data_IF_836890280356
#
_entry.id   IF_836890280356
#
_cell.length_a   1.000
_cell.length_b   1.000
_cell.length_c   1.000
_cell.angle_alpha   90.00
_cell.angle_beta   90.00
_cell.angle_gamma   90.00
#
_symmetry.space_group_name_H-M   'P 1'
#
loop_
_entity.id
_entity.type
_entity.pdbx_description
1 polymer ?
#
# COMPACT_ATOMS: atom_id res chain seq x y z
N UNK A 1 -63.83 39.02 9.43
CA UNK A 1 -62.84 38.23 9.09
C UNK A 1 -62.53 38.11 7.56
N UNK A 2 -60.89 38.45 7.74
CA UNK A 2 -60.41 38.66 6.78
C UNK A 2 -59.66 37.37 6.15
N UNK A 3 -59.78 37.09 4.74
CA UNK A 3 -59.65 36.00 4.13
C UNK A 3 -57.76 35.81 4.52
N UNK A 4 -56.93 34.89 4.63
CA UNK A 4 -55.93 34.72 4.88
C UNK A 4 -55.44 34.49 3.30
N UNK A 5 -54.35 34.89 2.66
CA UNK A 5 -53.54 35.20 1.92
C UNK A 5 -52.19 33.80 2.39
N UNK A 6 -52.87 32.68 2.04
CA UNK A 6 -52.11 31.54 1.71
C UNK A 6 -50.30 32.06 0.85
N UNK A 7 -49.43 31.67 1.32
CA UNK A 7 -48.28 32.07 0.97
C UNK A 7 -48.00 31.44 -0.43
N UNK A 8 -47.95 31.79 -1.32
CA UNK A 8 -47.35 31.30 -2.74
C UNK A 8 -46.46 30.78 -2.58
N UNK A 9 -45.59 31.18 -2.12
CA UNK A 9 -43.93 30.26 -1.67
C UNK A 9 -43.93 28.75 -0.95
N UNK A 10 -44.94 28.99 0.29
CA UNK A 10 -44.94 27.78 1.27
C UNK A 10 -45.83 26.76 0.09
N UNK A 11 -46.85 27.07 -0.98
CA UNK A 11 -47.38 26.60 -1.81
C UNK A 11 -46.55 25.92 -2.75
N UNK A 12 -45.54 26.87 -2.95
CA UNK A 12 -44.25 26.20 -3.92
C UNK A 12 -43.41 25.35 -4.04
N UNK A 13 -42.97 25.87 -2.63
CA UNK A 13 -41.97 24.45 -1.69
C UNK A 13 -42.51 23.33 -1.77
N UNK A 14 -44.30 23.06 -1.74
CA UNK A 14 -44.87 21.75 -1.38
C UNK A 14 -44.59 20.91 -2.95
N UNK A 15 -45.39 22.06 -3.68
CA UNK A 15 -45.23 21.37 -4.60
C UNK A 15 -43.73 20.81 -5.46
N UNK A 16 -42.71 21.71 -5.26
CA UNK A 16 -41.06 21.21 -5.61
C UNK A 16 -40.60 20.15 -4.86
N UNK A 17 -41.22 20.16 -3.41
CA UNK A 17 -41.06 18.86 -2.55
C UNK A 17 -41.43 17.71 -3.12
N UNK A 18 -42.65 17.41 -3.44
CA UNK A 18 -43.61 16.63 -3.80
C UNK A 18 -43.22 15.73 -5.53
N UNK A 19 -43.07 17.30 -6.19
CA UNK A 19 -42.35 17.06 -7.63
C UNK A 19 -41.04 16.14 -7.45
N UNK A 20 -39.61 16.31 -6.97
CA UNK A 20 -38.78 16.07 -6.73
C UNK A 20 -39.05 14.66 -6.10
N UNK A 21 -39.71 13.97 -5.01
CA UNK A 21 -39.93 12.88 -4.45
C UNK A 21 -40.36 12.20 -5.47
N UNK A 22 -41.48 12.14 -6.60
CA UNK A 22 -41.90 11.87 -7.50
C UNK A 22 -40.84 11.01 -8.32
N UNK A 23 -39.94 12.51 -8.98
CA UNK A 23 -39.08 12.09 -9.53
C UNK A 23 -37.64 10.75 -9.09
N UNK A 24 -37.34 10.94 -8.17
CA UNK A 24 -36.22 9.92 -7.43
C UNK A 24 -37.16 8.75 -7.32
N UNK A 25 -38.59 8.37 -6.94
CA UNK A 25 -39.33 7.46 -7.16
C UNK A 25 -39.37 6.64 -8.53
N UNK A 26 -39.20 7.52 -9.46
CA UNK A 26 -39.19 6.98 -10.61
C UNK A 26 -38.45 6.64 -11.09
N UNK A 27 -36.90 7.44 -10.85
CA UNK A 27 -35.71 6.70 -10.95
C UNK A 27 -35.38 5.54 -10.47
N UNK A 28 -35.59 5.27 -9.52
CA UNK A 28 -35.51 3.78 -9.12
C UNK A 28 -36.30 2.52 -9.17
N UNK A 29 -37.56 3.35 -9.95
CA UNK A 29 -38.61 2.04 -10.41
C UNK A 29 -37.85 1.81 -12.29
N UNK A 30 -36.50 2.38 -12.03
CA UNK A 30 -35.61 2.02 -14.03
C UNK A 30 -34.90 1.34 -13.31
N UNK A 31 -35.27 0.01 -13.25
CA UNK A 31 -34.42 -1.35 -13.20
C UNK A 31 -33.63 -1.55 -14.50
N UNK A 32 -32.93 -0.43 -14.83
CA UNK A 32 -32.78 -0.72 -16.43
C UNK A 32 -31.22 -0.32 -16.53
N UNK A 33 -30.70 -0.26 -15.54
CA UNK A 33 -29.32 0.39 -15.28
C UNK A 33 -28.13 -0.85 -15.26
N UNK A 34 -28.50 -2.03 -15.41
CA UNK A 34 -27.83 -3.32 -15.15
C UNK A 34 -26.76 -3.95 -16.25
N UNK A 35 -27.50 -3.13 -17.42
CA UNK A 35 -26.77 -3.25 -19.09
C UNK A 35 -25.54 -2.08 -19.20
N UNK A 36 -25.57 -1.10 -18.59
CA UNK A 36 -24.54 -0.11 -18.58
C UNK A 36 -23.46 -0.37 -17.62
N UNK A 37 -23.30 -1.07 -16.94
CA UNK A 37 -22.14 -1.67 -16.09
C UNK A 37 -21.24 -3.29 -17.20
N UNK A 38 -20.40 -3.15 -17.74
CA UNK A 38 -20.20 -4.40 -18.44
C UNK A 38 -19.74 -5.57 -17.31
N UNK A 39 -20.46 -6.32 -17.62
CA UNK A 39 -20.49 -8.29 -16.99
C UNK A 39 -19.06 -8.35 -17.04
N UNK A 40 -18.88 -8.33 -15.17
CA UNK A 40 -17.62 -9.23 -15.60
C UNK A 40 -17.69 -10.37 -15.83
N UNK A 41 -16.39 -10.89 -16.66
CA UNK A 41 -16.01 -12.05 -17.37
C UNK A 41 -16.35 -13.25 -16.46
N UNK A 42 -17.36 -13.88 -16.71
CA UNK A 42 -17.79 -15.17 -15.63
C UNK A 42 -16.50 -15.83 -15.17
N UNK A 43 -16.09 -16.28 -14.46
CA UNK A 43 -15.34 -17.04 -13.72
C UNK A 43 -15.03 -18.44 -14.13
N UNK A 44 -13.85 -18.38 -14.99
CA UNK A 44 -13.35 -19.83 -15.22
C UNK A 44 -13.15 -20.42 -14.55
N UNK A 45 -14.77 -21.20 -13.87
CA UNK A 45 -14.08 -22.20 -13.16
C UNK A 45 -13.70 -23.65 -14.19
N UNK A 46 -12.44 -23.67 -13.58
CA UNK A 46 -11.36 -24.43 -13.93
C UNK A 46 -11.80 -26.05 -13.49
N UNK A 47 -12.50 -26.73 -13.97
CA UNK A 47 -13.38 -28.00 -13.13
C UNK A 47 -11.44 -28.84 -13.52
N UNK A 48 -11.00 -29.22 -12.57
CA UNK A 48 -9.72 -30.03 -12.75
C UNK A 48 -10.33 -31.58 -12.27
N UNK A 49 -11.14 -32.31 -13.00
CA UNK A 49 -11.18 -33.40 -12.98
C UNK A 49 -9.89 -34.36 -12.60
N UNK A 50 -9.91 -34.86 -11.48
CA UNK A 50 -8.69 -35.88 -10.67
C UNK A 50 -9.39 -36.93 -10.88
N UNK A 51 -7.93 -37.10 -11.74
CA UNK A 51 -7.81 -38.67 -12.52
C UNK A 51 -7.17 -39.77 -11.19
N UNK A 52 -7.91 -40.68 -10.78
CA UNK A 52 -6.83 -41.60 -10.04
C UNK A 52 -5.95 -41.64 -10.17
N UNK A 53 -4.82 -41.62 -9.35
CA UNK A 53 -3.30 -42.00 -9.81
C UNK A 53 -3.31 -43.64 -9.92
N UNK A 54 -3.09 -45.14 -10.65
CA UNK A 54 -2.56 -46.04 -10.52
C UNK A 54 -1.87 -46.27 -9.79
N UNK A 55 -2.45 -47.35 -8.27
CA UNK A 55 -1.36 -47.48 -7.37
C UNK A 55 0.12 -47.49 -7.73
N UNK A 56 1.13 -47.35 -7.28
CA UNK A 56 2.43 -47.39 -6.98
C UNK A 56 2.64 -49.13 -6.36
N UNK A 57 3.71 -49.92 -7.20
CA UNK A 57 3.50 -50.89 -6.56
C UNK A 57 4.46 -50.98 -4.84
N UNK A 58 3.89 -51.59 -3.91
CA UNK A 58 4.90 -51.45 -2.68
C UNK A 58 6.27 -52.03 -2.71
N UNK A 59 7.15 -50.35 -2.28
CA UNK A 59 8.60 -50.88 -1.97
C UNK A 59 8.82 -51.97 -1.46
N UNK A 60 9.86 -53.04 -1.44
CA UNK A 60 10.30 -54.22 -0.90
C UNK A 60 10.70 -53.68 0.45
N UNK A 61 10.91 -54.26 1.58
CA UNK A 61 11.23 -53.73 2.93
C UNK A 61 12.78 -53.72 3.31
N UNK A 62 12.88 -52.26 3.29
CA UNK A 62 14.77 -51.76 3.63
C UNK A 62 15.23 -52.76 4.78
N UNK A 63 16.48 -52.67 4.06
CA UNK A 63 17.39 -53.39 4.92
C UNK A 63 17.60 -52.80 6.07
N UNK A 64 17.77 -53.80 7.63
CA UNK A 64 18.06 -52.95 8.76
C UNK A 64 19.56 -52.34 8.65
N UNK A 65 19.45 -51.11 9.38
CA UNK A 65 20.25 -50.33 9.36
C UNK A 65 21.81 -50.73 10.48
N UNK A 66 22.86 -50.57 9.59
CA UNK A 66 24.20 -51.40 10.66
C UNK A 66 24.52 -50.41 11.82
N UNK A 67 25.04 -51.07 12.72
CA UNK A 67 25.01 -50.44 14.07
C UNK A 67 25.94 -49.27 14.21
N UNK A 68 25.45 -47.67 15.24
CA UNK A 68 25.72 -46.77 15.35
C UNK A 68 27.74 -46.68 15.32
N UNK A 69 28.04 -46.18 14.82
CA UNK A 69 29.73 -46.01 14.77
C UNK A 69 29.59 -44.86 16.60
N UNK A 70 30.53 -45.51 16.57
CA UNK A 70 30.94 -44.64 18.35
C UNK A 70 31.15 -42.92 18.43
N UNK A 71 30.66 -43.14 19.24
CA UNK A 71 31.23 -41.50 19.73
C UNK A 71 32.73 -41.19 19.99
N UNK A 72 33.12 -40.66 18.90
CA UNK A 72 34.58 -40.26 19.08
C UNK A 72 34.86 -38.62 19.86
N UNK A 73 36.00 -38.64 20.01
CA UNK A 73 36.14 -37.88 20.96
C UNK A 73 36.47 -36.42 20.13
N UNK A 74 36.36 -34.97 20.95
CA UNK A 74 36.39 -33.79 20.36
C UNK A 74 38.02 -33.80 20.25
N UNK A 75 37.90 -33.39 18.42
CA UNK A 75 39.30 -32.73 17.86
C UNK A 75 39.19 -31.21 18.28
N UNK A 76 40.68 -30.48 18.71
CA UNK A 76 40.88 -29.55 19.40
C UNK A 76 40.54 -28.08 18.37
N UNK A 77 40.35 -26.65 18.72
CA UNK A 77 39.38 -26.25 17.82
C UNK A 77 40.49 -25.45 17.14
N UNK A 78 40.22 -25.15 15.53
CA UNK A 78 41.39 -25.05 14.25
C UNK A 78 41.81 -23.70 14.95
N UNK A 79 42.96 -23.00 14.27
CA UNK A 79 43.77 -21.60 14.86
C UNK A 79 42.48 -20.39 14.34
N UNK A 80 42.50 -19.16 15.24
CA UNK A 80 42.01 -18.52 14.61
C UNK A 80 42.42 -17.59 13.01
N UNK A 81 41.73 -17.93 11.79
CA UNK A 81 41.60 -16.82 10.72
C UNK A 81 42.18 -15.32 11.07
N UNK A 82 42.81 -15.14 10.66
CA UNK A 82 43.18 -13.67 10.39
C UNK A 82 42.44 -13.13 9.65
N UNK A 83 41.68 -11.82 9.69
CA UNK A 83 40.41 -11.18 8.92
C UNK A 83 42.26 -10.39 8.20
N UNK A 84 41.98 -10.48 6.85
CA UNK A 84 42.56 -9.43 6.06
C UNK A 84 42.07 -7.50 6.18
N UNK A 85 42.48 -7.36 7.28
CA UNK A 85 42.34 -5.15 7.38
C UNK A 85 42.28 -4.35 6.30
N UNK A 86 41.23 -4.05 5.78
CA UNK A 86 40.91 -2.90 4.49
C UNK A 86 41.66 -2.08 4.88
N UNK A 87 43.00 -1.22 4.05
CA UNK A 87 43.04 -0.06 4.50
C UNK A 87 42.40 0.84 3.91
N UNK A 88 41.78 1.83 4.50
CA UNK A 88 41.10 2.98 4.15
C UNK A 88 41.77 3.62 3.03
N UNK A 89 41.01 4.08 1.81
CA UNK A 89 41.53 5.22 0.48
C UNK A 89 41.50 6.38 0.86
N UNK A 90 42.34 7.14 0.14
CA UNK A 90 42.63 8.73 1.01
C UNK A 90 41.87 9.38 0.25
N UNK A 91 41.14 10.72 0.96
CA UNK A 91 39.93 11.82 0.30
C UNK A 91 40.08 12.19 -0.45
N UNK A 92 39.94 12.83 -1.31
CA UNK A 92 40.24 13.43 -2.66
C UNK A 92 39.36 14.94 -2.12
N UNK A 93 39.64 16.04 -1.12
CA UNK A 93 39.32 17.25 -1.26
C UNK A 93 39.59 18.00 -2.75
N UNK A 94 38.36 18.68 -3.49
CA UNK A 94 38.58 19.62 -4.04
C UNK A 94 37.38 20.23 -4.78
N UNK A 95 37.39 21.52 -4.30
CA UNK A 95 36.30 22.22 -4.74
C UNK A 95 36.31 23.05 -6.12
N UNK A 96 35.23 22.75 -6.76
CA UNK A 96 35.17 23.63 -7.78
C UNK A 96 33.58 25.06 -8.06
N UNK A 97 33.59 26.39 -8.60
CA UNK A 97 33.03 27.23 -8.00
C UNK A 97 31.84 27.30 -8.81
N UNK A 98 30.54 27.97 -8.03
CA UNK A 98 29.92 28.73 -9.23
C UNK A 98 29.76 29.13 -10.53
N UNK A 99 29.55 28.96 -11.37
CA UNK A 99 28.86 29.48 -12.66
C UNK A 99 27.21 29.77 -12.80
N UNK A 100 26.56 31.05 -12.95
CA UNK A 100 25.14 30.83 -13.04
C UNK A 100 24.46 30.38 -14.45
N UNK A 101 23.09 30.51 -14.03
CA UNK A 101 22.40 29.51 -15.26
C UNK A 101 21.88 30.18 -16.50
N UNK A 102 21.64 29.83 -17.00
CA UNK A 102 20.50 29.96 -18.48
C UNK A 102 19.27 29.00 -18.20
N UNK A 103 18.51 30.25 -18.09
CA UNK A 103 16.60 30.86 -18.04
C UNK A 103 16.39 29.09 -18.84
N UNK A 104 15.36 28.47 -18.14
CA UNK A 104 14.22 27.75 -19.17
C UNK A 104 13.14 28.51 -19.29
N UNK A 105 12.71 28.49 -20.89
CA UNK A 105 11.73 28.91 -20.71
C UNK A 105 10.58 27.71 -20.45
N UNK A 106 9.09 28.52 -20.54
CA UNK A 106 7.99 27.63 -19.54
C UNK A 106 7.27 26.56 -19.28
N UNK A 107 7.96 25.08 -18.88
CA UNK A 107 7.80 23.74 -19.47
C UNK A 107 6.46 23.73 -19.09
N UNK A 108 5.55 22.98 -19.19
CA UNK A 108 3.88 22.68 -19.10
C UNK A 108 3.94 22.06 -17.53
N UNK A 109 3.20 22.37 -16.74
CA UNK A 109 2.77 22.09 -15.28
C UNK A 109 2.30 20.43 -15.44
N UNK A 110 3.92 20.10 -15.23
CA UNK A 110 4.26 18.51 -15.10
C UNK A 110 3.26 18.17 -13.20
N UNK A 111 1.81 18.27 -13.27
CA UNK A 111 1.76 17.57 -11.54
C UNK A 111 2.54 17.06 -10.68
N UNK A 112 3.34 17.67 -9.68
CA UNK A 112 3.95 16.86 -8.74
C UNK A 112 3.11 15.62 -8.12
N UNK A 113 3.64 14.46 -8.76
CA UNK A 113 2.67 13.65 -7.89
C UNK A 113 3.37 13.08 -7.17
N UNK A 114 2.45 13.46 -5.57
CA UNK A 114 2.31 13.57 -3.90
C UNK A 114 2.40 12.38 -3.64
N UNK A 115 3.28 11.82 -2.66
CA UNK A 115 3.14 10.64 -1.62
C UNK A 115 1.13 10.62 -1.24
N UNK A 116 1.43 8.83 -1.52
CA UNK A 116 -0.18 8.69 -1.50
C UNK A 116 -0.35 7.44 -1.39
N UNK A 117 -1.97 7.23 -0.77
CA UNK A 117 -2.43 5.95 -0.58
C UNK A 117 -3.72 5.43 -1.42
N UNK A 118 -3.80 4.46 -1.84
CA UNK A 118 -4.36 4.28 -3.11
C UNK A 118 -4.89 2.07 -3.21
N UNK A 119 -6.37 2.47 -3.64
CA UNK A 119 -6.68 0.81 -3.69
C UNK A 119 -6.62 -0.02 -5.12
N UNK A 120 -6.11 1.33 -6.01
CA UNK A 120 -6.03 1.22 -7.29
C UNK A 120 -5.22 0.56 -7.96
N UNK A 121 -4.73 -0.41 -8.62
CA UNK A 121 -3.67 -1.26 -9.31
C UNK A 121 -2.97 0.06 -10.26
N UNK A 122 -3.33 0.95 -10.17
CA UNK A 122 -3.04 1.93 -11.66
C UNK A 122 -1.48 2.49 -10.88
N UNK A 123 -0.88 2.75 -12.29
CA UNK A 123 0.74 3.26 -12.19
C UNK A 123 1.10 3.99 -11.09
N UNK A 124 1.50 3.71 -10.42
CA UNK A 124 2.44 3.99 -8.73
C UNK A 124 3.48 5.38 -9.60
N UNK A 125 3.31 6.43 -9.99
CA UNK A 125 4.33 7.36 -10.49
C UNK A 125 4.72 7.60 -9.67
N UNK A 126 6.07 7.80 -10.31
CA UNK A 126 7.06 8.36 -9.66
C UNK A 126 7.21 9.59 -8.93
N UNK A 127 7.44 10.53 -7.34
CA UNK A 127 6.93 11.54 -7.24
C UNK A 127 8.25 12.49 -7.63
N UNK A 128 8.20 13.70 -7.80
CA UNK A 128 9.31 14.28 -8.00
C UNK A 128 10.24 14.42 -7.08
N UNK A 129 11.52 14.56 -6.73
CA UNK A 129 12.31 14.82 -5.57
C UNK A 129 12.57 13.34 -4.70
N UNK A 130 12.88 12.26 -4.50
CA UNK A 130 13.26 11.37 -4.02
C UNK A 130 15.11 11.18 -4.79
N UNK A 131 15.76 11.09 -3.72
CA UNK A 131 17.24 10.64 -4.18
C UNK A 131 17.45 8.53 -4.36
N UNK A 132 16.27 8.12 -3.63
CA UNK A 132 16.68 6.70 -4.42
C UNK A 132 15.08 5.43 -4.00
N UNK A 133 15.28 4.94 -4.50
CA UNK A 133 14.43 3.70 -3.62
C UNK A 133 14.72 2.78 -2.41
N UNK A 134 14.08 2.50 -1.83
CA UNK A 134 14.26 1.65 -1.05
C UNK A 134 14.38 0.11 -1.00
N UNK A 135 15.11 -0.87 -0.92
CA UNK A 135 15.48 -1.91 -0.83
C UNK A 135 14.08 -2.69 -0.58
N UNK A 136 14.13 -3.92 -1.02
CA UNK A 136 12.73 -4.63 -0.78
C UNK A 136 12.89 -5.28 0.52
N UNK A 137 13.85 -5.90 1.24
CA UNK A 137 13.97 -6.31 2.45
C UNK A 137 13.48 -5.17 3.98
N UNK A 138 13.93 -3.93 3.58
CA UNK A 138 13.97 -2.65 3.71
C UNK A 138 12.23 -2.37 3.92
N UNK A 139 12.03 -2.71 2.69
CA UNK A 139 10.04 -2.42 2.47
C UNK A 139 9.57 -3.08 2.81
N UNK A 140 9.93 -4.54 3.28
CA UNK A 140 9.32 -5.48 4.24
C UNK A 140 9.62 -5.44 5.84
N UNK A 141 10.51 -4.84 6.29
CA UNK A 141 10.35 -4.48 7.85
C UNK A 141 9.60 -3.20 8.06
N UNK A 142 9.69 -2.74 7.18
CA UNK A 142 8.65 -1.42 7.24
C UNK A 142 7.24 -1.78 7.24
N UNK A 143 7.13 -2.39 6.04
CA UNK A 143 5.70 -2.92 5.86
C UNK A 143 4.95 -4.17 6.85
N UNK A 144 6.08 -4.46 7.71
CA UNK A 144 5.87 -5.42 8.88
C UNK A 144 5.61 -4.34 10.63
N UNK A 145 6.53 -3.78 10.44
CA UNK A 145 6.43 -2.26 11.39
C UNK A 145 5.29 -1.72 11.50
N UNK A 146 4.35 -1.30 10.16
CA UNK A 146 3.17 -0.55 9.83
C UNK A 146 2.05 -1.65 10.76
N UNK A 147 2.01 -2.82 9.44
CA UNK A 147 0.76 -3.80 10.55
C UNK A 147 0.95 -4.17 11.76
N UNK A 148 2.41 -3.86 11.94
CA UNK A 148 2.06 -4.40 13.79
C UNK A 148 1.76 -3.47 14.48
N UNK A 149 1.07 -2.28 14.16
CA UNK A 149 0.39 -0.87 14.53
C UNK A 149 -0.98 -0.83 13.81
N UNK A 150 -1.26 -2.00 12.81
CA UNK A 150 -2.47 -1.67 12.09
C UNK A 150 -3.96 -2.45 12.67
N UNK A 151 -4.77 -1.73 12.90
CA UNK A 151 -5.69 -2.88 13.51
C UNK A 151 -7.25 -2.69 13.02
N UNK A 152 -6.80 -3.25 11.56
CA UNK A 152 -8.11 -3.69 11.02
C UNK A 152 -8.46 -5.35 10.65
N UNK A 153 -9.93 -5.70 10.57
CA UNK A 153 -9.79 -6.75 10.23
C UNK A 153 -9.80 -7.11 8.84
N UNK A 154 -8.18 -8.26 8.70
CA UNK A 154 -8.48 -8.35 7.45
C UNK A 154 -8.86 -9.63 6.85
N UNK A 155 -9.54 -10.40 8.16
CA UNK A 155 -10.30 -11.37 7.68
C UNK A 155 -11.37 -11.21 7.11
N UNK A 156 -12.31 -10.45 6.83
CA UNK A 156 -13.36 -9.01 6.21
C UNK A 156 -12.85 -9.12 4.86
N UNK A 157 -11.37 -9.36 4.03
CA UNK A 157 -11.40 -9.22 3.12
C UNK A 157 -10.46 -10.73 2.12
N UNK A 158 -10.66 -11.41 3.06
CA UNK A 158 -9.73 -12.43 3.08
C UNK A 158 -10.74 -12.87 1.30
N UNK A 159 -10.34 -13.63 0.21
CA UNK A 159 -10.71 -13.61 -1.03
C UNK A 159 -10.78 -12.41 -2.15
N UNK A 160 -10.81 -11.02 -1.22
CA UNK A 160 -10.99 -9.97 -1.93
C UNK A 160 -9.54 -9.99 -2.94
N UNK A 161 -9.47 -9.57 -4.18
CA UNK A 161 -8.49 -9.31 -5.28
C UNK A 161 -8.00 -7.66 -4.77
N UNK A 162 -8.11 -7.09 -3.56
CA UNK A 162 -7.52 -5.76 -3.35
C UNK A 162 -6.57 -5.47 -2.72
N UNK A 163 -5.69 -4.78 -3.61
CA UNK A 163 -4.36 -3.97 -3.63
C UNK A 163 -4.71 -2.94 -3.22
N UNK A 164 -4.07 -2.92 -1.83
CA UNK A 164 -4.07 -1.44 -1.31
C UNK A 164 -2.19 -1.34 -1.82
N UNK A 165 -2.25 -0.28 -1.92
CA UNK A 165 -0.95 0.42 -2.88
C UNK A 165 -0.80 2.30 -2.05
N UNK A 166 0.79 1.93 -1.41
CA UNK A 166 0.93 3.64 -0.87
C UNK A 166 2.61 3.70 -1.21
N UNK A 167 2.63 4.86 -1.98
CA UNK A 167 3.92 5.90 -2.60
C UNK A 167 4.40 6.59 -1.35
N UNK A 168 5.44 6.37 -0.75
CA UNK A 168 6.07 6.72 0.73
C UNK A 168 7.32 7.73 0.24
N UNK A 169 7.12 8.78 1.08
CA UNK A 169 8.35 9.35 0.89
C UNK A 169 8.82 9.65 2.18
N UNK A 170 10.35 8.84 2.52
CA UNK A 170 10.65 9.13 4.12
C UNK A 170 12.35 9.60 4.21
N UNK A 171 11.99 10.24 5.04
CA UNK A 171 13.13 11.32 5.52
C UNK A 171 14.10 10.54 5.98
N UNK A 172 15.58 11.22 6.25
CA UNK A 172 17.06 10.24 7.20
C UNK A 172 16.28 10.25 8.24
N UNK A 173 15.47 10.82 9.08
CA UNK A 173 15.07 10.75 10.40
C UNK A 173 14.13 9.17 10.64
N UNK A 174 13.28 8.52 9.88
CA UNK A 174 12.74 7.70 9.90
C UNK A 174 11.18 7.99 9.89
N UNK A 175 11.24 9.43 9.58
CA UNK A 175 9.64 10.13 9.59
C UNK A 175 9.24 10.04 7.87
N UNK A 176 7.76 10.12 7.86
CA UNK A 176 7.05 10.64 6.60
C UNK A 176 6.85 11.52 6.41
N UNK A 177 7.02 11.99 5.12
CA UNK A 177 6.91 13.52 4.50
C UNK A 177 5.74 13.63 4.07
N UNK A 178 4.96 15.42 4.30
CA UNK A 178 3.90 16.19 3.70
C UNK A 178 2.91 15.51 4.63
N UNK A 179 1.30 14.75 4.33
CA UNK A 179 0.59 14.90 4.72
C UNK A 179 0.42 13.55 5.85
N UNK A 180 1.72 12.54 5.45
CA UNK A 180 1.81 11.20 6.16
C UNK A 180 2.76 11.31 7.27
N UNK A 181 3.05 12.51 7.42
CA UNK A 181 4.05 12.86 8.37
C UNK A 181 3.41 13.18 9.96
N UNK A 182 3.91 11.96 10.82
CA UNK A 182 3.13 11.59 12.27
C UNK A 182 2.56 13.41 12.66
N UNK A 183 3.18 14.17 12.69
CA UNK A 183 2.81 15.82 13.30
C UNK A 183 1.64 16.06 12.02
N UNK A 184 1.48 15.70 11.03
CA UNK A 184 0.64 16.75 10.44
C UNK A 184 -0.31 16.52 10.79
N UNK A 185 -1.40 17.72 10.85
CA UNK A 185 -3.11 17.44 10.90
C UNK A 185 -3.45 16.48 10.21
N UNK A 186 -4.36 15.83 10.85
CA UNK A 186 -5.78 14.82 10.25
C UNK A 186 -6.28 15.58 9.20
N UNK A 187 -5.82 14.96 7.62
CA UNK A 187 -6.40 15.30 6.59
C UNK A 187 -6.25 14.08 5.45
N UNK A 188 -7.13 13.03 5.93
CA UNK A 188 -7.40 11.52 4.96
C UNK A 188 -7.41 12.37 3.67
N UNK A 189 -8.02 13.53 2.58
CA UNK A 189 -8.06 13.88 1.58
C UNK A 189 -6.84 14.49 1.15
N UNK A 190 -5.65 14.64 1.82
CA UNK A 190 -4.45 15.26 1.81
C UNK A 190 -3.65 13.89 1.13
N UNK A 191 -3.67 12.85 1.69
CA UNK A 191 -2.65 11.59 1.84
C UNK A 191 -3.26 10.20 0.94
N UNK A 192 -4.44 10.20 1.09
CA UNK A 192 -5.36 9.20 0.32
C UNK A 192 -6.07 9.54 -0.82
N UNK A 193 -5.80 9.04 -2.07
CA UNK A 193 -6.06 9.70 -3.42
C UNK A 193 -7.40 9.26 -3.92
N UNK A 194 -8.24 10.24 -3.77
CA UNK A 194 -9.71 10.60 -4.35
C UNK A 194 -10.76 9.70 -3.01
N UNK A 195 -10.11 10.24 -2.03
CA UNK A 195 -10.68 9.97 -0.38
C UNK A 195 -11.97 10.46 -0.53
N UNK A 196 -12.07 11.72 -0.53
CA UNK A 196 -13.61 12.09 -0.90
C UNK A 196 -14.54 11.48 -1.83
N UNK A 197 -14.48 10.95 -2.48
CA UNK A 197 -15.37 10.19 -3.88
C UNK A 197 -15.42 8.91 -3.32
N UNK A 198 -14.80 7.90 -2.22
CA UNK A 198 -14.67 6.85 -1.69
C UNK A 198 -16.52 6.60 -1.21
N UNK A 199 -17.04 5.54 -1.34
CA UNK A 199 -18.15 5.17 -0.95
C UNK A 199 -17.67 4.79 0.75
N UNK A 200 -18.68 5.45 1.75
CA UNK A 200 -18.48 5.30 2.79
C UNK A 200 -18.81 3.50 3.09
N UNK A 201 -17.59 2.93 4.10
CA UNK A 201 -17.46 1.10 3.97
C UNK A 201 -16.19 0.61 4.23
N UNK A 202 -16.32 -0.47 3.96
CA UNK A 202 -15.05 -1.27 4.29
C UNK A 202 -13.23 -0.48 3.92
N UNK A 203 -13.47 -0.38 2.55
CA UNK A 203 -12.59 0.09 1.77
C UNK A 203 -11.42 1.49 2.53
N UNK A 204 -12.75 2.74 2.71
CA UNK A 204 -12.60 4.03 3.23
C UNK A 204 -12.07 3.81 4.81
N UNK A 205 -12.70 3.11 5.31
CA UNK A 205 -12.00 2.96 7.03
C UNK A 205 -10.90 1.71 7.25
N UNK A 206 -10.59 1.13 5.85
CA UNK A 206 -9.15 0.43 6.12
C UNK A 206 -8.27 1.13 5.23
N UNK A 207 -8.57 2.57 4.59
CA UNK A 207 -7.44 2.95 4.21
C UNK A 207 -7.31 4.04 5.39
N UNK A 208 -8.01 4.66 6.15
CA UNK A 208 -8.12 5.61 7.19
C UNK A 208 -6.99 4.67 8.13
N UNK A 209 -7.76 3.10 8.50
CA UNK A 209 -6.69 3.05 9.74
C UNK A 209 -5.63 2.14 9.30
N UNK A 210 -5.12 2.36 7.79
CA UNK A 210 -3.40 1.97 7.74
C UNK A 210 -3.10 3.58 7.65
N UNK A 211 -3.58 4.72 7.18
CA UNK A 211 -2.90 5.91 7.30
C UNK A 211 -2.34 6.18 8.80
N UNK A 212 -3.38 5.93 9.33
CA UNK A 212 -3.37 5.88 11.12
C UNK A 212 -2.41 5.42 11.55
N UNK A 213 -2.10 3.99 10.75
CA UNK A 213 -0.76 3.17 10.97
C UNK A 213 0.37 3.12 11.10
N UNK A 214 0.18 3.80 9.99
CA UNK A 214 1.50 4.59 9.06
C UNK A 214 2.30 5.94 9.92
N UNK A 215 0.99 6.59 10.09
CA UNK A 215 1.43 7.75 11.65
C UNK A 215 1.96 7.14 12.86
N UNK A 216 1.59 6.39 13.18
CA UNK A 216 1.38 5.74 14.72
C UNK A 216 2.97 4.36 14.72
N UNK A 217 3.37 4.42 13.20
CA UNK A 217 4.35 3.54 13.59
C UNK A 217 5.71 4.66 13.25
N UNK A 218 5.63 5.84 13.18
CA UNK A 218 6.81 6.35 12.87
C UNK A 218 7.39 6.80 14.30
N UNK A 219 8.99 7.08 14.13
CA UNK A 219 10.12 6.89 13.44
C UNK A 219 9.51 5.33 12.29
N UNK A 220 9.93 5.20 11.68
CA UNK A 220 10.27 3.90 10.71
C UNK A 220 11.90 3.37 10.99
N UNK A 221 11.61 2.43 11.34
CA UNK A 221 13.02 1.26 11.40
C UNK A 221 13.65 1.32 9.97
N UNK A 222 14.76 2.54 9.44
CA UNK A 222 15.57 1.68 8.38
C UNK A 222 16.79 1.04 8.62
N UNK A 223 17.04 0.49 7.36
CA UNK A 223 18.39 0.27 7.29
C UNK A 223 19.64 1.25 7.19
N UNK A 224 20.76 0.68 7.81
CA UNK A 224 22.01 1.23 7.03
C UNK A 224 22.16 2.09 6.32
N UNK A 225 22.55 3.35 6.57
CA UNK A 225 22.58 4.09 4.90
C UNK A 225 23.39 3.23 3.85
N UNK A 226 22.53 3.36 2.56
CA UNK A 226 23.92 2.89 1.83
C UNK A 226 24.17 4.07 0.43
N UNK A 227 24.08 5.34 1.27
CA UNK A 227 24.95 6.05 0.47
C UNK A 227 24.39 7.04 -0.44
N UNK A 228 22.67 6.84 -0.89
CA UNK A 228 22.06 6.93 -1.84
C UNK A 228 21.07 8.34 -1.59
N UNK A 229 21.61 8.79 -0.62
CA UNK A 229 21.40 10.17 0.13
C UNK A 229 19.20 9.98 0.76
N UNK A 230 18.99 11.19 0.81
CA UNK A 230 17.58 11.50 1.73
C UNK A 230 17.04 12.81 1.02
N UNK A 231 15.58 12.66 0.72
CA UNK A 231 14.75 11.79 0.90
C UNK A 231 14.74 10.31 -0.09
N UNK A 232 13.96 9.67 0.51
CA UNK A 232 13.54 7.81 -0.30
C UNK A 232 12.38 7.68 -0.40
N UNK A 233 12.06 7.19 -1.60
CA UNK A 233 10.79 6.71 -2.02
C UNK A 233 10.90 5.41 -1.28
N UNK A 234 9.62 4.84 -1.11
CA UNK A 234 9.01 3.20 -0.99
C UNK A 234 7.55 3.24 -1.58
N UNK A 235 7.31 2.38 -1.75
CA UNK A 235 6.35 1.87 -2.82
C UNK A 235 5.68 0.38 -2.00
N UNK A 236 4.52 0.63 -1.11
CA UNK A 236 4.00 -0.60 -0.66
C UNK A 236 3.19 -1.22 -1.20
N UNK A 237 3.01 -2.06 -1.45
CA UNK A 237 1.69 -3.15 -2.47
C UNK A 237 1.89 -4.60 -1.91
N UNK A 238 0.48 -4.43 -1.73
CA UNK A 238 0.43 -5.95 -0.63
C UNK A 238 -1.44 -6.02 -0.54
N UNK A 239 -1.90 -7.68 -0.61
CA UNK A 239 -3.46 -7.67 -0.52
C UNK A 239 -3.35 -8.17 1.00
N UNK A 240 -4.65 -6.76 1.50
CA UNK A 240 -4.39 -7.17 3.11
C UNK A 240 -5.58 -8.49 3.69
N UNK A 241 -5.97 -9.56 2.67
CA UNK A 241 -6.67 -10.78 2.96
C UNK A 241 -5.55 -11.62 2.80
N UNK A 242 -4.15 -11.33 2.64
CA UNK A 242 -2.97 -11.84 2.64
C UNK A 242 -2.20 -12.04 4.21
N UNK A 243 -3.06 -11.31 5.03
CA UNK A 243 -1.90 -10.76 6.09
C UNK A 243 -3.19 -11.48 7.33
N UNK A 244 -4.03 -12.45 7.42
CA UNK A 244 -4.53 -13.06 8.15
C UNK A 244 -3.43 -14.24 8.61
N UNK A 245 -2.75 -14.37 9.85
CA UNK A 245 -2.05 -15.16 10.17
C UNK A 245 -3.38 -16.16 10.50
#
# INVERSE_FOLDING_TARGET
MHPGVVDRRLTAAFFLSAALHVLVALLLQIEVLPDLFPKEPAERSMEVEVVPEPSRPIPPPAPEPPPEPQKTEPAPPPPPLQRPQLEPAPLAEKSAALRPSPRPDPAPKQAAIAPGLSTDSGTVSRPAQAAGSLAQSAQDKVLAQVIAMWHFNSNALRGSDMVLSASLLINRDGTLSGPMHKDAPWNPDAAIKGYSKLPDGTTKRMLETFLLALRMAQPLQLPPDDGKGWPRQMILRFKPGDLSR
#
